data_IF_955107411657
#
_entry.id   IF_955107411657
#
_cell.length_a   1.000
_cell.length_b   1.000
_cell.length_c   1.000
_cell.angle_alpha   90.00
_cell.angle_beta   90.00
_cell.angle_gamma   90.00
#
_symmetry.space_group_name_H-M   'P 1'
#
loop_
_entity.id
_entity.type
_entity.pdbx_description
1 polymer ?
#
# COMPACT_ATOMS: atom_id res chain seq x y z
N UNK A 1 -3.72 17.54 2.85
CA UNK A 1 -2.41 18.08 2.77
C UNK A 1 -2.22 18.13 1.63
N UNK A 2 -2.03 19.71 1.06
CA UNK A 2 -2.15 20.23 -0.20
C UNK A 2 -0.89 19.62 -1.11
N UNK A 3 0.61 19.54 -0.24
CA UNK A 3 1.67 19.31 -0.56
C UNK A 3 1.79 18.24 -1.27
N UNK A 4 1.71 17.21 -0.54
CA UNK A 4 0.92 16.05 -1.13
C UNK A 4 0.48 15.37 -1.96
N UNK A 5 -0.86 16.36 -2.57
CA UNK A 5 -1.80 16.68 -3.67
C UNK A 5 -0.76 17.02 -4.82
N UNK A 6 0.21 17.85 -4.57
CA UNK A 6 0.84 18.83 -6.03
C UNK A 6 1.95 18.08 -6.33
N UNK A 7 3.09 17.38 -5.12
CA UNK A 7 4.02 16.42 -5.99
C UNK A 7 3.66 15.31 -6.37
N UNK A 8 2.23 14.74 -6.54
CA UNK A 8 1.63 13.61 -7.08
C UNK A 8 0.44 13.52 -8.30
N UNK A 9 1.06 13.26 -9.15
CA UNK A 9 -0.35 12.96 -10.49
C UNK A 9 -1.84 12.98 -9.97
N UNK A 10 -2.64 13.41 -10.63
CA UNK A 10 -4.40 13.36 -9.41
C UNK A 10 -4.59 11.90 -9.89
N UNK A 11 -4.07 11.22 -11.15
CA UNK A 11 -4.06 9.77 -11.42
C UNK A 11 -3.50 8.85 -10.48
N UNK A 12 -2.63 9.07 -9.75
CA UNK A 12 -1.95 8.69 -8.69
C UNK A 12 -2.33 8.56 -7.31
N UNK A 13 -3.12 9.77 -7.30
CA UNK A 13 -3.65 10.61 -5.94
C UNK A 13 -4.74 9.34 -5.84
N UNK A 14 -5.72 9.43 -6.60
CA UNK A 14 -7.37 8.41 -7.37
C UNK A 14 -6.76 7.22 -6.73
N UNK A 15 -5.92 6.76 -7.49
CA UNK A 15 -5.35 5.53 -7.12
C UNK A 15 -4.89 5.07 -6.21
N UNK A 16 -4.15 5.93 -4.87
CA UNK A 16 -3.62 5.15 -3.66
C UNK A 16 -5.03 5.79 -2.97
N UNK A 17 -6.46 6.57 -2.76
CA UNK A 17 -6.72 6.57 -2.43
C UNK A 17 -7.91 5.05 -2.18
N UNK A 18 -8.00 4.76 -3.67
CA UNK A 18 -8.67 3.33 -3.60
C UNK A 18 -7.74 2.79 -2.89
N UNK A 19 -6.45 2.21 -2.78
CA UNK A 19 -5.80 1.41 -1.96
C UNK A 19 -6.21 1.26 -0.97
N UNK A 20 -5.71 2.66 -0.65
CA UNK A 20 -5.92 2.94 1.21
C UNK A 20 -6.99 2.64 1.84
N UNK A 21 -8.25 3.05 0.71
CA UNK A 21 -9.60 2.57 1.13
C UNK A 21 -9.70 0.96 1.22
N UNK A 22 -9.57 0.05 0.65
CA UNK A 22 -9.58 -1.22 0.25
C UNK A 22 -8.97 -1.64 1.50
N UNK A 23 -7.45 -1.15 1.86
CA UNK A 23 -7.09 -2.07 3.04
C UNK A 23 -7.31 -1.43 4.50
N UNK A 24 -7.75 -0.42 4.78
CA UNK A 24 -8.61 -0.03 5.27
C UNK A 24 -9.85 -1.08 5.77
N UNK A 25 -10.57 -1.46 4.50
CA UNK A 25 -11.72 -2.33 4.95
C UNK A 25 -11.54 -4.11 4.95
N UNK A 26 -9.69 -4.40 4.59
CA UNK A 26 -9.42 -5.66 4.66
C UNK A 26 -9.04 -5.75 5.84
N UNK A 27 -9.43 -7.38 6.25
CA UNK A 27 -8.52 -8.09 7.38
C UNK A 27 -8.09 -9.30 7.15
N UNK A 28 -7.04 -9.17 5.95
CA UNK A 28 -6.15 -10.09 5.72
C UNK A 28 -5.29 -9.49 4.91
N UNK A 29 -4.10 -9.58 4.58
CA UNK A 29 -3.24 -9.00 3.69
C UNK A 29 -3.79 -9.82 2.44
N UNK A 30 -3.93 -11.08 2.19
CA UNK A 30 -5.12 -11.68 1.04
C UNK A 30 -6.41 -10.43 0.37
N UNK A 31 -7.06 -9.90 1.54
CA UNK A 31 -7.63 -9.19 0.69
C UNK A 31 -7.02 -8.09 0.07
N UNK A 32 -5.91 -7.66 -0.25
CA UNK A 32 -5.59 -7.24 -0.98
C UNK A 32 -4.77 -7.17 -1.96
N UNK A 33 -4.90 -8.80 -2.54
CA UNK A 33 -4.64 -9.45 -4.15
C UNK A 33 -5.30 -9.94 -4.82
N UNK A 34 -5.10 -8.06 -5.07
CA UNK A 34 -6.04 -7.52 -6.22
C UNK A 34 -5.13 -7.61 -7.85
N UNK A 35 -5.94 -7.71 -9.15
CA UNK A 35 -5.01 -7.80 -10.11
C UNK A 35 -5.20 -6.50 -10.26
N UNK A 36 -3.38 -6.10 -10.72
CA UNK A 36 -2.65 -4.95 -10.79
C UNK A 36 -1.85 -4.16 -9.37
N UNK A 37 -1.92 -4.62 -8.04
CA UNK A 37 -1.45 -4.30 -7.03
C UNK A 37 -0.09 -5.27 -6.89
N UNK A 38 0.01 -6.11 -7.71
CA UNK A 38 1.37 -7.39 -7.24
C UNK A 38 1.34 -7.20 -5.58
N UNK A 39 0.60 -7.64 -4.74
CA UNK A 39 0.93 -8.07 -3.67
C UNK A 39 2.14 -9.08 -3.16
N UNK A 40 2.57 -9.10 -2.43
CA UNK A 40 3.62 -9.71 -1.64
C UNK A 40 4.10 -9.77 -0.51
N UNK A 41 4.96 -10.68 0.03
CA UNK A 41 5.08 -10.07 1.41
C UNK A 41 7.07 -9.96 1.30
N UNK A 42 7.05 -9.12 2.15
CA UNK A 42 8.29 -8.68 1.87
C UNK A 42 9.34 -9.34 3.00
N UNK A 43 10.87 -9.36 2.35
CA UNK A 43 12.34 -10.45 3.46
C UNK A 43 12.82 -9.49 4.10
N UNK A 44 13.80 -10.14 4.55
CA UNK A 44 14.58 -10.37 5.55
C UNK A 44 14.43 -9.19 6.50
N UNK A 45 14.79 -7.75 6.79
CA UNK A 45 14.53 -7.06 7.68
C UNK A 45 13.16 -6.25 7.89
N UNK A 46 12.52 -6.52 6.56
CA UNK A 46 11.18 -6.07 6.71
C UNK A 46 9.93 -7.44 6.82
N UNK A 47 10.87 -8.41 7.28
CA UNK A 47 9.65 -9.46 7.38
C UNK A 47 8.23 -9.51 8.57
N UNK A 48 7.62 -9.80 7.83
CA UNK A 48 5.55 -9.62 8.33
C UNK A 48 5.24 -8.45 7.79
N UNK A 49 5.79 -7.87 6.75
CA UNK A 49 5.13 -6.75 6.32
C UNK A 49 5.40 -7.14 4.71
N UNK A 50 4.10 -6.51 4.05
CA UNK A 50 3.77 -6.71 2.61
C UNK A 50 3.94 -5.56 1.86
N UNK A 51 3.92 -5.73 0.67
CA UNK A 51 3.60 -4.63 0.16
C UNK A 51 2.44 -4.46 -1.16
N UNK A 52 1.96 -3.55 -1.95
CA UNK A 52 1.29 -3.73 -3.19
C UNK A 52 1.63 -2.52 -3.45
N UNK A 53 1.65 -2.87 -5.06
CA UNK A 53 2.05 -1.35 -6.18
C UNK A 53 1.31 -0.09 -6.05
N UNK A 54 1.62 1.33 -6.18
CA UNK A 54 0.84 1.86 -6.41
C UNK A 54 0.47 2.09 -7.97
N UNK A 55 2.33 2.92 -8.33
CA UNK A 55 2.37 3.40 -9.49
C UNK A 55 4.24 3.20 -9.81
N UNK A 56 4.44 2.85 -10.90
CA UNK A 56 5.77 2.99 -10.93
C UNK A 56 6.53 2.62 -9.63
N UNK A 57 7.10 3.28 -9.07
CA UNK A 57 8.05 2.76 -7.90
C UNK A 57 7.57 2.64 -6.47
N UNK A 58 6.31 3.43 -6.60
CA UNK A 58 5.73 3.97 -5.36
C UNK A 58 4.69 2.44 -4.70
N UNK A 59 4.97 2.30 -3.72
CA UNK A 59 4.50 1.23 -2.82
C UNK A 59 3.82 1.92 -1.49
N UNK A 60 2.42 0.69 -1.15
CA UNK A 60 2.32 0.66 -0.32
C UNK A 60 2.79 -0.23 0.51
N UNK A 61 2.86 -0.08 1.80
CA UNK A 61 3.91 -1.21 3.38
C UNK A 61 2.66 -1.66 4.08
N UNK A 62 2.77 -2.58 4.58
CA UNK A 62 2.06 -2.76 5.80
C UNK A 62 2.04 -3.96 6.42
N UNK A 63 1.55 -3.97 7.87
CA UNK A 63 1.30 -5.32 8.69
C UNK A 63 0.23 -5.30 8.63
N UNK A 64 0.01 -6.57 8.87
CA UNK A 64 -1.43 -7.34 9.62
C UNK A 64 -1.13 -7.62 10.96
N UNK A 65 -2.02 -7.69 12.42
CA UNK A 65 -1.98 -7.76 13.13
C UNK A 65 -3.46 -8.48 13.85
N UNK A 66 -3.37 -9.62 13.43
CA UNK A 66 -5.11 -9.76 13.47
C UNK A 66 -5.65 -9.32 12.67
N UNK A 67 -6.74 -8.91 12.72
CA UNK A 67 -7.81 -8.39 11.44
C UNK A 67 -7.07 -6.65 11.13
N UNK A 68 -6.17 -5.90 11.78
CA UNK A 68 -6.15 -4.83 11.66
C UNK A 68 -4.91 -4.24 10.95
N UNK A 69 -5.11 -4.00 9.71
CA UNK A 69 -3.90 -3.37 8.93
C UNK A 69 -2.97 -1.89 10.00
N UNK A 70 -1.58 -2.51 10.03
CA UNK A 70 -1.07 -1.74 11.02
C UNK A 70 0.25 -1.15 10.10
N UNK A 71 1.11 0.02 10.72
CA UNK A 71 2.45 0.62 9.85
C UNK A 71 2.04 0.69 8.31
N UNK A 72 1.13 1.12 8.55
CA UNK A 72 1.29 1.80 6.76
C UNK A 72 1.65 2.90 6.28
N UNK A 73 2.76 2.59 5.09
CA UNK A 73 3.68 3.35 4.50
C UNK A 73 3.84 3.30 3.05
N UNK A 74 4.02 4.53 2.43
CA UNK A 74 3.89 4.98 1.29
C UNK A 74 5.14 5.25 1.32
N UNK A 75 6.32 4.36 0.27
CA UNK A 75 7.59 3.87 -0.08
C UNK A 75 7.92 4.35 -1.44
N UNK A 76 8.94 5.10 -1.91
CA UNK A 76 9.24 4.44 -3.22
C UNK A 76 10.42 4.19 -3.29
N UNK A 77 10.30 2.54 -3.60
CA UNK A 77 11.49 1.57 -4.22
C UNK A 77 12.35 2.03 -5.62
N UNK A 78 13.42 1.98 -5.33
CA UNK A 78 14.08 2.25 -6.77
C UNK A 78 14.75 0.84 -6.99
#
# INVERSE_FOLDING_TARGET
MKGTASGIQSAYSKRLRLILGRLSASTTARDMDLPGLYLHQLRGKHRGRWSVRVSGNWRITFKFDGPDALDVDYEDYH
#
